data_IF_918549717989
#
_entry.id   IF_918549717989
#
_cell.length_a   1.000
_cell.length_b   1.000
_cell.length_c   1.000
_cell.angle_alpha   90.00
_cell.angle_beta   90.00
_cell.angle_gamma   90.00
#
_symmetry.space_group_name_H-M   'P 1'
#
loop_
_entity.id
_entity.type
_entity.pdbx_description
1 polymer ?
#
# COMPACT_ATOMS: atom_id res chain seq x y z
N UNK A 1 -0.97 -11.36 -15.03
CA UNK A 1 0.13 -9.81 -14.89
C UNK A 1 -0.28 -9.48 -14.54
N UNK A 2 -0.16 -9.13 -13.49
CA UNK A 2 -0.48 -8.08 -12.41
C UNK A 2 -0.22 -6.12 -13.17
N UNK A 3 1.13 -6.14 -13.73
CA UNK A 3 1.76 -5.41 -14.69
C UNK A 3 1.51 -5.37 -15.94
N UNK A 4 -0.10 -5.90 -16.25
CA UNK A 4 -1.08 -5.42 -17.10
C UNK A 4 -2.51 -4.85 -17.02
N UNK A 5 -2.25 -4.42 -15.25
CA UNK A 5 -3.43 -3.71 -15.01
C UNK A 5 -3.36 -2.68 -14.00
N UNK A 6 -1.86 -2.78 -13.62
CA UNK A 6 -0.96 -1.40 -12.57
C UNK A 6 -0.27 -1.22 -14.01
N UNK A 7 -0.08 0.41 -13.54
CA UNK A 7 1.08 0.75 -13.44
C UNK A 7 2.12 0.79 -12.98
N UNK A 8 3.68 0.96 -13.77
CA UNK A 8 5.13 0.56 -13.06
C UNK A 8 4.72 1.35 -11.25
N UNK A 9 4.73 2.43 -11.51
CA UNK A 9 4.56 2.79 -10.30
C UNK A 9 3.47 2.68 -8.71
N UNK A 10 2.31 2.12 -8.87
CA UNK A 10 1.29 1.47 -8.56
C UNK A 10 1.98 0.26 -8.35
N UNK A 11 2.56 -0.71 -9.08
CA UNK A 11 3.00 -2.32 -8.70
C UNK A 11 4.62 -1.69 -7.55
N UNK A 12 5.35 -0.99 -7.83
CA UNK A 12 6.20 -0.20 -7.18
C UNK A 12 5.45 -0.14 -5.45
N UNK A 13 4.70 0.44 -5.75
CA UNK A 13 4.19 0.67 -4.30
C UNK A 13 3.44 -0.26 -3.31
N UNK A 14 2.83 -1.33 -4.21
CA UNK A 14 2.05 -2.31 -3.92
C UNK A 14 3.15 -3.56 -3.12
N UNK A 15 4.67 -3.71 -3.96
CA UNK A 15 5.70 -4.20 -3.66
C UNK A 15 6.67 -3.40 -2.13
N UNK A 16 6.33 -2.52 -1.80
CA UNK A 16 6.70 -1.86 -0.85
C UNK A 16 5.44 -2.12 0.17
N UNK A 17 4.38 -2.23 0.15
CA UNK A 17 3.53 -2.50 0.80
C UNK A 17 3.68 -4.07 1.16
N UNK A 18 4.02 -4.71 0.36
CA UNK A 18 3.74 -6.48 0.69
C UNK A 18 5.02 -6.72 1.49
N UNK A 19 6.42 -6.14 1.59
CA UNK A 19 7.51 -5.67 2.21
C UNK A 19 7.04 -5.57 3.84
N UNK A 20 6.22 -4.24 3.65
CA UNK A 20 6.08 -3.86 5.28
C UNK A 20 5.23 -4.86 6.18
N UNK A 21 3.68 -5.44 5.32
CA UNK A 21 3.23 -6.70 5.85
C UNK A 21 3.56 -7.81 5.92
N UNK A 22 4.86 -8.03 5.10
CA UNK A 22 5.49 -9.79 5.46
C UNK A 22 6.12 -10.44 7.04
N UNK A 23 6.61 -9.30 7.52
CA UNK A 23 7.31 -9.63 8.87
C UNK A 23 5.88 -9.63 10.30
N UNK A 24 4.50 -8.87 9.66
CA UNK A 24 3.65 -8.80 10.78
C UNK A 24 2.78 -10.40 10.76
N UNK A 25 1.68 -10.25 11.72
CA UNK A 25 0.91 -11.09 11.61
C UNK A 25 -0.41 -10.71 10.74
N UNK A 26 -1.40 -11.84 10.36
CA UNK A 26 -2.55 -11.37 9.89
C UNK A 26 -3.27 -10.37 10.55
N UNK A 27 -3.30 -10.66 12.24
CA UNK A 27 -4.34 -9.21 12.71
C UNK A 27 -3.65 -8.14 12.24
N UNK A 28 -2.29 -7.90 13.36
CA UNK A 28 -1.08 -6.48 12.81
C UNK A 28 -1.41 -5.89 11.55
N UNK A 29 -1.37 -6.84 10.14
CA UNK A 29 -1.55 -6.30 9.06
C UNK A 29 -2.77 -6.06 8.78
N UNK A 30 -3.92 -6.46 9.20
CA UNK A 30 -5.29 -5.93 9.18
C UNK A 30 -5.76 -4.57 9.78
N UNK A 31 -5.01 -4.40 10.88
CA UNK A 31 -4.79 -3.50 11.84
C UNK A 31 -4.74 -2.62 10.87
N UNK A 32 -3.47 -2.52 10.83
CA UNK A 32 -2.56 -1.66 9.85
C UNK A 32 -3.22 -0.73 8.74
N UNK A 33 -3.55 -1.66 7.87
CA UNK A 33 -4.47 -1.78 6.93
C UNK A 33 -5.72 -0.33 6.88
N UNK A 34 -6.55 -1.25 7.95
CA UNK A 34 -7.69 -0.56 8.13
C UNK A 34 -7.52 1.29 8.65
N UNK A 35 -6.29 1.28 9.70
CA UNK A 35 -5.95 2.68 9.96
C UNK A 35 -5.22 3.21 9.27
N UNK A 36 -4.86 2.84 8.24
CA UNK A 36 -4.28 3.99 6.92
C UNK A 36 -5.08 3.99 6.10
N UNK A 37 -6.15 3.07 5.77
CA UNK A 37 -7.17 3.71 4.85
C UNK A 37 -8.13 4.26 5.10
N UNK A 38 -8.85 4.17 6.79
CA UNK A 38 -9.21 5.25 7.25
C UNK A 38 -8.74 6.72 7.31
N UNK A 39 -7.95 6.58 7.07
CA UNK A 39 -7.28 8.37 7.01
C UNK A 39 -7.00 8.95 5.82
N UNK A 40 -6.95 7.87 4.41
CA UNK A 40 -7.64 8.21 3.23
C UNK A 40 -8.49 8.12 2.92
N UNK A 41 -8.70 9.31 1.36
CA UNK A 41 -9.86 9.15 0.74
C UNK A 41 -10.30 8.70 -0.18
N UNK A 42 -9.16 7.55 -0.94
CA UNK A 42 -8.87 7.49 -2.02
C UNK A 42 -7.92 6.10 -2.13
N UNK A 43 -7.83 4.51 -2.32
CA UNK A 43 -6.66 3.82 -2.56
C UNK A 43 -5.84 4.39 -3.03
N UNK A 44 -5.96 6.09 -4.41
CA UNK A 44 -4.53 6.14 -4.99
C UNK A 44 -4.07 7.45 -4.01
N UNK A 45 -4.19 7.97 -2.62
CA UNK A 45 -3.78 8.78 -1.80
C UNK A 45 -3.24 7.42 -1.00
N UNK A 46 -3.58 6.80 -0.39
CA UNK A 46 -3.54 5.01 0.41
C UNK A 46 -1.81 5.02 0.04
N UNK A 47 -2.16 4.67 -1.60
CA UNK A 47 -0.54 3.93 -1.96
C UNK A 47 0.45 5.19 -2.37
N UNK A 48 0.11 6.12 -2.31
CA UNK A 48 0.88 7.77 -2.38
C UNK A 48 1.58 7.71 -0.76
N UNK A 49 0.81 7.46 -0.18
CA UNK A 49 1.39 7.56 1.05
C UNK A 49 2.43 6.55 1.85
N UNK A 50 2.18 5.33 1.43
CA UNK A 50 3.15 4.51 1.46
C UNK A 50 4.19 4.46 0.69
N UNK A 51 4.59 5.17 0.26
CA UNK A 51 6.10 5.14 -0.93
C UNK A 51 6.78 6.37 -0.55
N UNK A 52 6.87 7.36 0.59
CA UNK A 52 7.47 8.39 1.01
C UNK A 52 7.42 9.76 0.49
N UNK A 53 6.48 10.59 0.73
CA UNK A 53 5.66 11.79 0.01
C UNK A 53 7.24 11.98 -1.43
N UNK A 54 7.31 12.17 -3.02
CA UNK A 54 7.56 13.12 -3.28
C UNK A 54 6.81 13.47 -3.92
N UNK A 55 6.54 15.41 -3.88
CA UNK A 55 5.54 15.73 -3.88
C UNK A 55 5.94 16.14 -6.00
#
# INVERSE_FOLDING_TARGET
>A
KEELLLSREELARVWVLRKVLNPLSVTESMELLLDKLSKTKSNADFLSALSGGVG
#
